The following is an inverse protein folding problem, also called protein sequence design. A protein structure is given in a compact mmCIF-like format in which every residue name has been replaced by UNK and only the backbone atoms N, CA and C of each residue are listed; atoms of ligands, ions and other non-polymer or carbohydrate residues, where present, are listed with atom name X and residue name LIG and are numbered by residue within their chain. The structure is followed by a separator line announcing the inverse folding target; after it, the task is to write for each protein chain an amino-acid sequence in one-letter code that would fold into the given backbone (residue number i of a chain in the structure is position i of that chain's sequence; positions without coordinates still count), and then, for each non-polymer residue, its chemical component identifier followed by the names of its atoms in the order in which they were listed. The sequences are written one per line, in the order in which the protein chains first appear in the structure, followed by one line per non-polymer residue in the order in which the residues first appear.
data_IF_439305395085
#
_entry.id   IF_439305395085
#
_cell.length_a   1.000
_cell.length_b   1.000
_cell.length_c   1.000
_cell.angle_alpha   90.00
_cell.angle_beta   90.00
_cell.angle_gamma   90.00
#
_symmetry.space_group_name_H-M   'P 1'
#
loop_
_entity.id
_entity.type
_entity.pdbx_description
1 polymer ?
#
# COMPACT_ATOMS: atom_id res chain seq x y z
N UNK A 1 -11.49 -53.30 -64.62
CA UNK A 1 -10.52 -52.72 -65.65
C UNK A 1 -11.57 -51.38 -66.12
N UNK A 2 -10.89 -49.91 -65.64
CA UNK A 2 -10.99 -49.23 -64.84
C UNK A 2 -11.78 -48.01 -64.68
N UNK A 3 -11.55 -46.96 -64.06
CA UNK A 3 -11.78 -45.51 -63.82
C UNK A 3 -13.24 -44.56 -64.08
N UNK A 4 -13.20 -43.18 -63.39
CA UNK A 4 -13.20 -42.94 -61.91
C UNK A 4 -14.36 -42.15 -62.16
N UNK A 5 -14.63 -41.65 -60.79
CA UNK A 5 -14.37 -40.94 -59.40
C UNK A 5 -14.89 -39.69 -59.67
N UNK A 6 -15.74 -38.77 -59.07
CA UNK A 6 -15.52 -37.71 -58.28
C UNK A 6 -17.02 -37.16 -57.72
N UNK A 7 -17.48 -37.30 -56.62
CA UNK A 7 -17.99 -36.94 -56.00
C UNK A 7 -17.43 -35.31 -54.96
N UNK A 8 -18.35 -34.38 -55.16
CA UNK A 8 -18.03 -33.46 -54.53
C UNK A 8 -18.51 -33.37 -53.19
N UNK A 9 -17.56 -32.97 -51.95
CA UNK A 9 -17.60 -33.13 -50.71
C UNK A 9 -17.55 -31.49 -50.48
N UNK A 10 -19.16 -31.26 -49.69
CA UNK A 10 -19.29 -29.97 -49.57
C UNK A 10 -18.19 -29.38 -47.90
N UNK A 11 -17.76 -28.54 -48.22
CA UNK A 11 -17.12 -27.95 -46.57
C UNK A 11 -17.53 -26.90 -46.20
N UNK A 12 -18.88 -27.02 -44.88
CA UNK A 12 -19.05 -26.43 -43.98
C UNK A 12 -18.38 -26.07 -43.33
N UNK A 13 -17.49 -25.07 -42.94
CA UNK A 13 -16.81 -23.64 -42.19
C UNK A 13 -17.89 -23.36 -41.10
N UNK A 14 -17.62 -24.61 -40.11
CA UNK A 14 -18.31 -24.18 -38.73
C UNK A 14 -17.10 -23.39 -37.57
N UNK A 15 -17.75 -21.85 -37.61
CA UNK A 15 -16.76 -20.76 -36.93
C UNK A 15 -17.18 -21.32 -35.20
N UNK A 16 -16.52 -22.15 -34.77
CA UNK A 16 -16.76 -21.88 -33.34
C UNK A 16 -16.40 -20.66 -32.84
N UNK A 17 -17.14 -20.09 -32.29
CA UNK A 17 -17.07 -19.11 -31.51
C UNK A 17 -16.55 -19.29 -30.17
N UNK A 18 -15.57 -19.65 -29.57
CA UNK A 18 -14.72 -19.82 -28.57
C UNK A 18 -14.97 -18.58 -27.80
N UNK A 19 -15.96 -18.19 -27.42
CA UNK A 19 -16.18 -17.43 -26.49
C UNK A 19 -15.50 -17.04 -25.68
N UNK A 20 -14.29 -16.52 -25.10
CA UNK A 20 -13.38 -16.53 -23.72
C UNK A 20 -14.58 -15.28 -22.84
N UNK A 21 -14.65 -16.40 -22.01
CA UNK A 21 -15.19 -16.00 -20.70
C UNK A 21 -14.38 -15.67 -19.66
N UNK A 22 -14.53 -14.12 -19.58
CA UNK A 22 -13.57 -13.56 -18.79
C UNK A 22 -13.51 -14.30 -17.43
N UNK A 23 -12.30 -15.56 -17.21
CA UNK A 23 -12.48 -15.91 -15.93
C UNK A 23 -12.93 -14.74 -14.96
N UNK A 24 -13.49 -14.36 -14.41
CA UNK A 24 -13.77 -13.12 -12.80
C UNK A 24 -12.73 -13.99 -12.04
N UNK A 25 -11.72 -13.74 -11.68
CA UNK A 25 -10.70 -13.86 -10.57
C UNK A 25 -11.52 -14.16 -9.04
N UNK A 26 -11.68 -15.42 -8.71
CA UNK A 26 -13.07 -15.85 -7.84
C UNK A 26 -12.16 -15.55 -6.39
N UNK A 27 -12.56 -14.33 -5.64
CA UNK A 27 -11.63 -14.26 -4.67
C UNK A 27 -11.99 -15.70 -3.67
N UNK A 28 -10.89 -15.94 -3.52
CA UNK A 28 -10.68 -17.41 -1.94
C UNK A 28 -11.17 -17.37 -0.97
N UNK A 29 -11.59 -15.61 -0.58
CA UNK A 29 -12.13 -15.44 0.94
C UNK A 29 -13.42 -14.81 0.93
N UNK A 30 -14.23 -15.42 1.57
CA UNK A 30 -15.33 -14.63 2.04
C UNK A 30 -15.88 -13.42 2.16
N UNK A 31 -14.73 -12.57 2.81
CA UNK A 31 -14.73 -10.96 2.97
C UNK A 31 -13.05 -10.67 2.15
N UNK A 32 -13.26 -9.39 2.05
CA UNK A 32 -12.22 -8.67 1.74
C UNK A 32 -11.30 -8.03 2.59
N UNK A 33 -10.42 -8.44 3.58
CA UNK A 33 -9.89 -7.75 4.58
C UNK A 33 -8.76 -6.92 4.25
N UNK A 34 -9.16 -5.82 4.93
CA UNK A 34 -8.34 -4.38 5.15
C UNK A 34 -7.32 -4.40 6.65
N UNK A 35 -6.77 -4.36 6.75
CA UNK A 35 -5.79 -4.40 8.17
C UNK A 35 -5.41 -3.22 8.17
N UNK A 36 -5.55 -1.65 8.67
CA UNK A 36 -5.35 -0.96 9.38
C UNK A 36 -4.40 -1.08 10.83
N UNK A 37 -2.85 -0.81 10.33
CA UNK A 37 -2.15 -0.09 11.43
C UNK A 37 -2.25 0.95 11.81
N UNK A 38 -2.73 1.88 13.10
CA UNK A 38 -2.98 2.71 12.70
C UNK A 38 -2.48 3.77 14.57
N UNK A 39 -2.39 4.01 14.92
CA UNK A 39 -1.91 4.95 16.27
C UNK A 39 -3.26 5.32 16.72
N UNK A 40 -4.24 4.87 17.75
CA UNK A 40 -4.79 5.27 18.49
C UNK A 40 -5.33 5.48 19.93
N UNK A 41 -3.68 5.55 20.27
CA UNK A 41 -3.70 6.19 21.38
C UNK A 41 -1.96 6.99 22.15
N UNK A 42 -1.53 6.87 21.08
CA UNK A 42 -0.54 7.57 21.36
C UNK A 42 -0.17 8.66 20.55
N UNK A 43 1.22 9.75 20.61
CA UNK A 43 1.38 10.64 19.91
C UNK A 43 1.00 11.10 18.31
N UNK A 44 0.92 10.09 17.68
CA UNK A 44 0.14 9.86 16.28
C UNK A 44 -1.43 10.22 16.24
N UNK A 45 -1.93 10.24 17.35
CA UNK A 45 -3.63 9.65 16.99
C UNK A 45 -4.33 10.71 16.12
N UNK A 46 -4.28 11.83 16.90
CA UNK A 46 -4.67 13.18 15.96
C UNK A 46 -4.05 13.24 14.61
N UNK A 47 -3.20 12.87 14.31
CA UNK A 47 -2.91 12.65 12.40
C UNK A 47 -3.22 11.33 11.60
N UNK A 48 -2.98 10.34 12.36
CA UNK A 48 -3.07 9.15 12.30
C UNK A 48 -3.81 8.14 13.03
N UNK A 49 -5.34 7.90 13.58
CA UNK A 49 -6.34 7.51 14.48
C UNK A 49 -7.53 7.48 13.96
N UNK A 50 -8.02 7.53 15.01
CA UNK A 50 -9.53 7.44 14.97
C UNK A 50 -10.39 8.19 13.45
N UNK A 51 -9.53 9.49 13.18
CA UNK A 51 -10.07 9.88 11.79
C UNK A 51 -9.51 8.80 10.58
N UNK A 52 -8.63 8.85 10.68
CA UNK A 52 -8.29 7.56 9.23
C UNK A 52 -9.19 6.68 9.57
N UNK A 53 -9.59 5.73 10.41
CA UNK A 53 -10.55 4.64 10.45
C UNK A 53 -11.76 5.05 10.06
N UNK A 54 -12.38 6.20 10.33
CA UNK A 54 -13.57 6.98 10.04
C UNK A 54 -13.77 7.00 8.75
N UNK A 55 -12.62 7.64 7.71
CA UNK A 55 -12.44 7.97 6.40
C UNK A 55 -12.23 6.57 6.03
N UNK A 56 -11.49 5.26 6.36
CA UNK A 56 -11.96 4.25 5.79
C UNK A 56 -12.87 3.80 5.66
N UNK A 57 -14.08 3.56 6.97
CA UNK A 57 -15.13 2.84 6.31
C UNK A 57 -16.34 3.90 5.84
N UNK A 58 -16.04 5.18 5.91
CA UNK A 58 -16.77 6.01 4.74
C UNK A 58 -16.41 5.84 3.50
N UNK A 59 -15.23 5.45 2.77
CA UNK A 59 -15.04 5.22 1.65
C UNK A 59 -14.64 3.59 1.26
N UNK A 60 -14.94 3.16 2.14
CA UNK A 60 -15.81 1.26 2.05
C UNK A 60 -17.07 1.63 1.60
N UNK A 61 -17.85 2.55 2.61
CA UNK A 61 -19.56 3.03 2.27
C UNK A 61 -19.56 3.60 0.52
N UNK A 62 -18.63 4.48 0.71
CA UNK A 62 -19.01 5.22 -0.76
C UNK A 62 -18.31 4.24 -1.88
N UNK A 63 -17.69 3.22 -1.42
CA UNK A 63 -17.22 2.03 -2.70
C UNK A 63 -18.67 0.96 -2.90
N UNK A 64 -19.52 1.19 -2.02
CA UNK A 64 -20.41 0.17 -1.78
C UNK A 64 -20.25 -1.14 -1.12
N UNK A 65 -19.66 -1.11 -0.16
CA UNK A 65 -19.40 -2.09 0.70
C UNK A 65 -18.81 -3.66 0.51
N UNK A 66 -18.82 -3.80 -0.98
CA UNK A 66 -18.46 -4.89 -1.61
C UNK A 66 -17.32 -4.64 -2.83
N UNK A 67 -16.49 -5.83 -3.19
CA UNK A 67 -15.33 -5.93 -3.94
C UNK A 67 -16.14 -6.90 -5.00
N UNK A 68 -16.78 -7.09 -5.78
CA UNK A 68 -17.08 -8.14 -6.73
C UNK A 68 -17.69 -9.52 -6.21
N UNK A 69 -18.86 -8.57 -4.87
CA UNK A 69 -19.91 -9.55 -4.57
C UNK A 69 -19.39 -9.60 -3.33
N UNK A 70 -17.93 -9.31 -3.02
CA UNK A 70 -17.42 -9.88 -1.63
C UNK A 70 -17.51 -8.71 -0.41
N UNK A 71 -17.90 -8.65 0.77
CA UNK A 71 -17.97 -7.84 1.69
C UNK A 71 -16.66 -7.66 1.92
N UNK A 72 -16.39 -6.07 2.06
CA UNK A 72 -15.09 -5.31 2.29
C UNK A 72 -14.80 -5.18 4.35
N UNK A 73 -14.33 -5.86 4.78
CA UNK A 73 -14.19 -5.65 6.23
C UNK A 73 -12.60 -5.05 6.66
N UNK A 74 -13.16 -3.59 7.44
CA UNK A 74 -11.55 -3.25 8.12
C UNK A 74 -11.45 -3.77 9.41
N UNK A 75 -10.02 -4.16 9.26
CA UNK A 75 -9.99 -4.71 10.65
C UNK A 75 -8.61 -3.41 11.41
N UNK A 76 -8.88 -3.02 12.51
CA UNK A 76 -8.00 -1.92 13.16
C UNK A 76 -7.05 -2.53 13.99
N UNK A 77 -5.99 -2.23 14.49
CA UNK A 77 -5.06 -2.65 15.46
C UNK A 77 -4.54 -1.18 15.29
N UNK A 78 -4.66 -0.99 16.72
CA UNK A 78 -3.68 0.03 17.57
C UNK A 78 -2.17 -0.53 17.61
N UNK A 79 -1.59 0.11 16.86
CA UNK A 79 -0.10 0.19 16.59
C UNK A 79 0.91 0.60 17.28
N UNK A 80 1.25 1.66 18.25
CA UNK A 80 1.23 2.42 19.64
C UNK A 80 2.48 2.70 18.98
N UNK A 81 3.08 3.12 17.51
CA UNK A 81 4.11 3.10 17.32
C UNK A 81 5.19 2.45 16.97
N UNK A 82 4.79 1.28 17.86
CA UNK A 82 5.66 0.37 18.18
C UNK A 82 6.05 -1.37 16.49
N UNK A 83 7.55 -0.73 16.07
CA UNK A 83 7.26 -1.69 14.96
C UNK A 83 7.61 -3.13 14.66
N UNK A 84 7.56 -3.81 16.57
CA UNK A 84 7.79 -5.34 16.32
C UNK A 84 6.30 -5.55 16.53
N UNK A 85 5.53 -4.76 17.35
CA UNK A 85 3.73 -5.15 17.88
C UNK A 85 3.38 -4.76 16.40
N UNK A 86 3.81 -3.86 15.50
CA UNK A 86 3.30 -3.63 14.35
C UNK A 86 3.23 -5.02 13.28
N UNK A 87 4.84 -5.52 12.92
CA UNK A 87 4.91 -6.81 12.69
C UNK A 87 3.91 -8.07 13.28
N UNK A 88 4.06 -8.29 14.76
CA UNK A 88 3.68 -9.37 15.13
C UNK A 88 1.77 -9.17 15.04
N UNK A 89 1.23 -8.57 15.16
CA UNK A 89 0.03 -8.19 14.78
C UNK A 89 -0.58 -8.28 13.40
N UNK A 90 0.00 -8.12 12.50
CA UNK A 90 -0.27 -8.53 10.79
C UNK A 90 0.34 -9.65 10.67
N UNK A 91 1.21 -10.02 10.88
CA UNK A 91 0.93 -11.49 11.33
C UNK A 91 0.01 -12.73 11.40
N UNK A 92 -0.26 -12.34 12.63
CA UNK A 92 -1.20 -13.12 13.16
C UNK A 92 -2.86 -12.95 12.61
N UNK A 93 -2.78 -11.42 12.26
CA UNK A 93 -4.07 -11.39 11.29
C UNK A 93 -3.90 -11.90 10.34
N UNK A 94 -2.82 -11.82 9.48
CA UNK A 94 -2.57 -12.42 7.96
C UNK A 94 -2.67 -14.10 8.51
N UNK A 95 -2.64 -14.67 9.38
CA UNK A 95 -2.17 -15.96 9.48
C UNK A 95 -3.53 -16.29 10.14
N UNK A 96 -4.42 -15.74 11.08
CA UNK A 96 -5.54 -16.44 11.58
C UNK A 96 -6.96 -15.71 10.54
N UNK A 97 -7.13 -14.61 10.18
CA UNK A 97 -7.95 -14.02 9.37
C UNK A 97 -7.96 -13.94 7.74
N UNK A 98 -6.68 -13.95 7.09
CA UNK A 98 -6.42 -13.58 6.33
C UNK A 98 -6.64 -11.97 5.94
N UNK A 99 -5.25 -11.23 4.64
CA UNK A 99 -5.73 -9.82 4.65
C UNK A 99 -5.61 -9.98 3.20
N UNK A 100 -5.89 -8.86 2.50
CA UNK A 100 -5.90 -8.54 1.22
C UNK A 100 -4.72 -6.87 1.04
N UNK A 101 -5.32 -6.38 2.58
CA UNK A 101 -4.34 -5.55 1.92
C UNK A 101 -3.95 -4.82 3.16
N UNK A 102 -2.78 -4.25 3.80
CA UNK A 102 -2.55 -3.35 4.56
C UNK A 102 -2.48 -2.26 4.33
N UNK A 103 -3.12 -0.84 4.64
CA UNK A 103 -3.00 0.39 5.26
C UNK A 103 -2.67 0.88 5.96
N UNK A 104 -2.28 2.41 6.10
CA UNK A 104 -1.85 3.65 6.79
C UNK A 104 -1.01 3.20 7.65
N UNK A 105 -0.15 2.71 8.82
CA UNK A 105 1.15 2.43 9.31
C UNK A 105 1.55 3.59 9.53
N UNK A 106 1.11 4.55 10.38
CA UNK A 106 1.29 5.69 11.64
C UNK A 106 2.73 5.70 11.88
N UNK A 107 3.62 4.65 11.91
CA UNK A 107 5.13 5.44 11.73
C UNK A 107 6.10 5.07 10.70
N UNK A 108 7.25 6.19 10.26
CA UNK A 108 7.91 5.33 9.28
C UNK A 108 8.68 3.97 10.11
N UNK A 109 9.51 3.74 10.91
CA UNK A 109 9.94 2.67 11.69
C UNK A 109 8.60 1.70 11.35
N UNK A 110 7.36 1.46 11.74
CA UNK A 110 6.69 0.27 11.47
C UNK A 110 6.75 0.23 10.29
N UNK A 111 6.33 1.19 9.74
CA UNK A 111 6.33 1.17 8.07
C UNK A 111 7.64 0.31 7.20
N UNK A 112 8.64 0.75 7.83
CA UNK A 112 9.98 0.03 7.14
C UNK A 112 9.68 -1.47 7.28
N UNK A 113 9.49 -2.29 8.68
CA UNK A 113 9.42 -3.40 9.48
C UNK A 113 8.16 -4.26 8.63
N UNK A 114 6.50 -3.50 8.37
CA UNK A 114 5.61 -4.09 7.87
C UNK A 114 6.19 -4.15 6.41
N UNK A 115 6.83 -3.40 5.50
CA UNK A 115 7.36 -3.10 3.83
C UNK A 115 8.17 -4.62 3.79
N UNK A 116 8.54 -5.42 4.54
CA UNK A 116 9.25 -6.37 4.82
C UNK A 116 8.54 -7.89 4.50
N UNK A 117 7.67 -7.82 5.53
CA UNK A 117 6.47 -8.80 5.97
C UNK A 117 5.57 -8.50 4.86
N UNK A 118 5.21 -6.99 4.38
CA UNK A 118 4.48 -7.64 2.98
C UNK A 118 4.77 -8.29 1.80
N UNK A 119 6.20 -7.90 1.70
CA UNK A 119 6.94 -8.50 0.22
C UNK A 119 7.18 -9.88 0.75
N UNK A 120 7.66 -10.23 2.10
CA UNK A 120 7.37 -12.00 2.55
C UNK A 120 6.23 -12.37 2.07
N UNK A 121 5.62 -11.73 2.43
CA UNK A 121 3.90 -12.72 2.42
C UNK A 121 2.95 -12.04 1.26
N UNK A 122 3.74 -11.57 0.40
CA UNK A 122 2.73 -11.28 -0.71
C UNK A 122 1.59 -10.47 -0.93
N UNK A 123 1.47 -9.51 0.37
CA UNK A 123 0.39 -8.50 0.99
C UNK A 123 0.41 -7.29 0.30
N UNK A 124 -0.37 -7.00 -0.83
CA UNK A 124 -0.46 -5.28 -0.79
C UNK A 124 -0.83 -4.62 0.25
N UNK A 125 0.34 -3.17 0.43
CA UNK A 125 0.45 -1.92 1.31
C UNK A 125 0.82 -1.31 0.88
N UNK A 126 -0.51 -0.58 1.45
CA UNK A 126 0.27 1.16 1.05
C UNK A 126 0.41 1.48 2.53
N UNK A 127 1.62 2.84 2.13
CA UNK A 127 1.55 3.79 3.13
C UNK A 127 1.52 4.99 2.89
N UNK A 128 0.68 5.98 4.29
CA UNK A 128 0.02 7.18 3.96
C UNK A 128 0.34 7.84 4.83
N UNK A 129 0.96 7.71 5.96
CA UNK A 129 1.28 8.00 6.95
C UNK A 129 2.94 8.38 7.26
N UNK A 130 3.97 7.19 6.91
CA UNK A 130 5.45 7.37 7.30
C UNK A 130 5.93 8.23 5.76
N UNK A 131 6.94 9.11 6.51
CA UNK A 131 7.43 10.32 5.42
C UNK A 131 8.59 9.41 5.03
N UNK A 132 9.20 8.55 5.53
CA UNK A 132 10.65 7.99 5.13
C UNK A 132 10.90 8.31 4.17
N UNK A 133 11.88 8.54 3.12
CA UNK A 133 12.09 8.40 1.80
C UNK A 133 12.68 6.47 1.77
N UNK A 134 12.54 5.45 3.02
CA UNK A 134 13.26 4.22 2.50
C UNK A 134 12.23 3.54 1.86
N UNK A 135 11.13 3.85 2.25
CA UNK A 135 9.70 2.98 1.62
C UNK A 135 9.92 3.40 0.25
N UNK A 136 9.98 4.55 -0.37
CA UNK A 136 10.38 4.95 -1.96
C UNK A 136 12.13 4.02 -2.52
N UNK A 137 12.62 3.67 -1.53
CA UNK A 137 14.29 3.39 -2.13
C UNK A 137 14.35 1.93 -1.17
N UNK A 138 14.95 1.78 -0.14
CA UNK A 138 15.58 0.72 0.25
C UNK A 138 14.42 -0.85 0.31
N UNK A 139 13.29 -0.03 1.16
CA UNK A 139 11.89 -0.82 1.70
C UNK A 139 11.09 -0.84 1.02
N UNK A 140 11.46 -0.17 -0.83
CA UNK A 140 10.35 -0.36 -1.89
C UNK A 140 10.16 -1.75 -2.10
N UNK A 141 8.91 -2.30 -2.68
CA UNK A 141 9.03 -3.82 -2.91
C UNK A 141 7.76 -3.64 -3.43
N UNK A 142 7.81 -4.82 -4.38
CA UNK A 142 6.79 -5.30 -5.28
C UNK A 142 5.30 -5.16 -4.55
N UNK A 143 5.29 -5.87 -3.39
CA UNK A 143 3.85 -5.76 -2.38
C UNK A 143 3.73 -4.46 -2.14
N UNK A 144 4.48 -3.31 -1.99
CA UNK A 144 4.26 -2.11 -1.38
C UNK A 144 4.21 -0.61 -2.30
N UNK A 145 3.19 0.21 -1.78
CA UNK A 145 3.01 1.51 -2.53
C UNK A 145 3.27 2.60 -1.34
N UNK A 146 4.38 3.44 -1.69
CA UNK A 146 4.36 4.23 -1.00
C UNK A 146 3.54 5.63 -1.23
N UNK A 147 2.02 6.22 -0.63
CA UNK A 147 1.02 7.13 -1.88
C UNK A 147 1.21 8.40 -0.85
N UNK A 148 1.75 8.52 0.17
CA UNK A 148 1.70 9.56 0.98
C UNK A 148 3.00 11.12 0.62
N UNK A 149 3.17 11.63 1.43
CA UNK A 149 4.62 12.30 1.34
C UNK A 149 5.82 11.69 1.91
N UNK A 150 7.38 12.19 1.18
CA UNK A 150 8.17 11.69 1.87
C UNK A 150 9.26 13.04 1.95
N UNK A 151 10.12 12.63 2.69
CA UNK A 151 11.00 13.95 2.99
C UNK A 151 11.49 14.68 1.99
N UNK A 152 11.67 14.20 0.76
CA UNK A 152 11.97 14.78 -0.29
C UNK A 152 11.12 15.45 -0.53
N UNK A 153 9.64 15.18 -0.96
CA UNK A 153 8.96 16.58 -1.33
C UNK A 153 8.71 17.35 0.00
N UNK A 154 8.84 17.17 1.30
CA UNK A 154 8.77 17.88 1.99
C UNK A 154 10.34 18.98 2.12
N UNK A 155 11.40 18.68 1.59
CA UNK A 155 12.34 19.59 1.55
C UNK A 155 12.40 20.80 0.27
N UNK A 156 11.72 20.58 -0.57
CA UNK A 156 11.20 21.27 -1.82
C UNK A 156 11.14 22.85 -1.31
N UNK A 157 10.63 22.84 -0.03
CA UNK A 157 9.93 24.78 0.13
C UNK A 157 11.47 25.29 1.00
N UNK A 158 12.39 24.21 1.26
CA UNK A 158 13.83 24.58 2.05
C UNK A 158 14.61 24.43 1.08
N UNK A 159 14.58 23.86 -0.12
CA UNK A 159 15.52 24.74 -0.88
C UNK A 159 15.28 25.80 -1.74
N UNK A 160 13.42 25.99 -1.58
CA UNK A 160 13.44 27.16 -2.57
C UNK A 160 13.71 28.84 -1.50
N UNK A 161 13.39 28.48 -0.55
CA UNK A 161 13.86 29.56 0.91
C UNK A 161 15.23 29.90 0.77
N UNK A 162 16.83 28.49 0.62
CA UNK A 162 17.76 28.68 0.21
C UNK A 162 18.06 29.81 -0.70
N UNK A 163 17.42 29.50 -2.03
CA UNK A 163 17.65 30.04 -3.02
C UNK A 163 17.22 31.41 -2.96
N UNK A 164 15.82 31.69 -2.37
CA UNK A 164 15.58 33.34 -1.78
C UNK A 164 16.48 33.87 -0.93
N UNK A 165 17.21 33.35 -0.55
CA UNK A 165 18.35 34.33 0.23
C UNK A 165 18.65 33.68 1.75
N UNK A 166 17.69 32.87 2.68
CA UNK A 166 17.56 32.35 3.77
C UNK A 166 19.64 31.85 4.15
N UNK A 167 19.99 32.16 4.88
CA UNK A 167 21.46 31.60 4.79
C UNK A 167 21.76 30.96 5.85
N UNK A 168 21.31 31.05 7.22
CA UNK A 168 21.10 30.25 8.39
C UNK A 168 19.91 29.21 8.88
N UNK A 169 20.30 28.00 8.87
CA UNK A 169 19.31 26.87 9.09
C UNK A 169 19.37 25.91 10.37
N UNK A 170 19.02 25.34 11.02
CA UNK A 170 19.23 24.98 12.12
C UNK A 170 18.09 23.31 12.15
N UNK A 171 18.24 22.21 12.69
CA UNK A 171 17.32 21.13 12.34
C UNK A 171 17.06 20.73 14.01
N UNK A 172 16.02 20.91 13.95
CA UNK A 172 15.56 19.70 15.46
C UNK A 172 14.22 18.15 14.99
N UNK A 173 15.15 17.27 14.97
CA UNK A 173 13.88 16.36 14.55
C UNK A 173 14.16 14.96 15.55
N UNK A 174 13.01 14.35 15.20
CA UNK A 174 12.81 12.92 16.21
C UNK A 174 13.53 11.96 16.16
N UNK A 175 13.92 11.39 16.77
CA UNK A 175 15.43 9.68 16.54
C UNK A 175 14.57 8.97 16.50
N UNK A 176 14.12 8.92 15.10
CA UNK A 176 13.79 7.82 14.64
C UNK A 176 13.87 7.99 13.04
N UNK A 177 13.60 6.80 12.15
CA UNK A 177 13.57 6.53 10.48
C UNK A 177 13.15 7.72 10.29
N UNK A 178 12.52 8.56 10.25
CA UNK A 178 11.86 9.32 9.51
C UNK A 178 12.54 10.79 9.79
N UNK A 179 12.97 11.22 11.32
CA UNK A 179 13.85 12.15 11.58
C UNK A 179 14.81 12.19 11.07
N UNK A 180 15.76 11.19 11.16
CA UNK A 180 16.67 10.80 10.42
C UNK A 180 16.61 10.87 9.00
N UNK A 181 15.90 10.54 8.08
CA UNK A 181 15.39 10.97 6.54
C UNK A 181 15.14 12.21 6.36
N UNK A 182 14.81 12.99 7.36
CA UNK A 182 14.76 14.06 7.35
C UNK A 182 15.45 15.69 7.37
N UNK A 183 16.30 14.95 8.34
CA UNK A 183 17.46 15.87 8.40
C UNK A 183 18.45 15.19 7.38
N UNK A 184 18.61 13.85 6.81
CA UNK A 184 19.56 14.22 5.32
C UNK A 184 18.65 15.11 4.07
N UNK A 185 17.33 14.48 4.13
CA UNK A 185 16.74 15.21 2.86
C UNK A 185 16.58 16.78 2.59
N UNK A 186 16.88 17.47 3.81
CA UNK A 186 16.93 18.98 4.69
C UNK A 186 18.40 19.31 4.54
N UNK A 187 19.21 18.81 5.26
CA UNK A 187 20.16 19.02 4.87
C UNK A 187 21.46 19.16 3.24
N UNK A 188 20.36 17.96 2.69
CA UNK A 188 20.97 18.33 0.84
C UNK A 188 19.92 19.16 0.63
N UNK A 189 19.14 19.71 0.85
CA UNK A 189 18.17 20.76 0.20
C UNK A 189 18.74 22.19 0.48
N UNK A 190 19.37 22.30 1.88
CA UNK A 190 20.17 24.24 1.89
C UNK A 190 21.61 23.74 1.39
N UNK A 191 22.55 22.48 0.49
CA UNK A 191 23.60 22.87 0.24
C UNK A 191 23.50 22.83 -1.48
N UNK A 192 22.22 23.19 -1.78
CA UNK A 192 21.88 23.10 -3.52
C UNK A 192 21.54 24.81 -3.62
#
# INVERSE_FOLDING_TARGET
MPMNTLAAVGLTIAIALTGTVPTSAQMKSSTFNILMLTDLSSVYSETSGPGDVEFAKMAVEDFGGKVNGVPIKVIVVDNKLDPALSVNKAREIIDSQGVNLITDVSSSAAAIAVAKLANERHILTTFVSPGTMALSNEACGKYTWHYGYDTSAMSVPVKQMTKEGTKKWYFIAADFAFGKSLLDSFSKAVKQ
#
